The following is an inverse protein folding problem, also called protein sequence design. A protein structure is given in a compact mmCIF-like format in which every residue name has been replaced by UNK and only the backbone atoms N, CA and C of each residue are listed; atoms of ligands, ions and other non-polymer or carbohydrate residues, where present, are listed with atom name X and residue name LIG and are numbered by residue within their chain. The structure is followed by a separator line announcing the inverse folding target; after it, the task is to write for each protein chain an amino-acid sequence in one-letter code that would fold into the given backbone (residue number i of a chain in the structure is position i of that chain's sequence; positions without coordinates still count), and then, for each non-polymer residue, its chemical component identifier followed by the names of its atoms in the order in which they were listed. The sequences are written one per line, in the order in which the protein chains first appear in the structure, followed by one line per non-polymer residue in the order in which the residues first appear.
data_IF_446560161263
#
_entry.id   IF_446560161263
#
_cell.length_a   1.000
_cell.length_b   1.000
_cell.length_c   1.000
_cell.angle_alpha   90.00
_cell.angle_beta   90.00
_cell.angle_gamma   90.00
#
_symmetry.space_group_name_H-M   'P 1'
#
loop_
_entity.id
_entity.type
_entity.pdbx_description
1 polymer ?
#
# COMPACT_ATOMS: atom_id res chain seq x y z
N UNK A 1 37.76 -1.89 -12.73
CA UNK A 1 36.10 -0.98 -13.75
C UNK A 1 35.19 -1.91 -13.89
N UNK A 2 36.02 -3.60 -14.94
CA UNK A 2 34.46 -4.27 -14.59
C UNK A 2 33.75 -4.74 -13.49
N UNK A 3 34.46 -5.16 -12.17
CA UNK A 3 34.10 -5.83 -10.87
C UNK A 3 33.11 -5.11 -10.42
N UNK A 4 33.74 -3.27 -10.84
CA UNK A 4 32.47 -2.21 -9.81
C UNK A 4 31.45 -2.63 -10.87
N UNK A 5 31.32 -2.45 -12.20
CA UNK A 5 30.15 -2.40 -12.57
C UNK A 5 29.15 -3.31 -12.77
N UNK A 6 29.30 -4.68 -12.28
CA UNK A 6 28.96 -6.20 -11.90
C UNK A 6 28.33 -5.74 -10.96
N UNK A 7 28.96 -5.74 -9.72
CA UNK A 7 28.16 -5.12 -8.47
C UNK A 7 27.69 -3.98 -8.30
N UNK A 8 27.72 -3.03 -9.18
CA UNK A 8 26.35 -2.29 -9.17
C UNK A 8 25.18 -2.53 -10.28
N UNK A 9 25.93 -3.33 -11.35
CA UNK A 9 24.26 -3.81 -12.16
C UNK A 9 24.00 -5.21 -11.32
N UNK A 10 24.55 -5.53 -10.06
CA UNK A 10 23.70 -6.99 -9.05
C UNK A 10 22.56 -6.35 -7.85
N UNK A 11 23.36 -5.08 -7.71
CA UNK A 11 22.73 -4.58 -6.57
C UNK A 11 21.35 -3.42 -7.25
N UNK A 12 20.96 -3.12 -8.49
CA UNK A 12 20.54 -2.40 -9.06
C UNK A 12 19.23 -3.83 -9.41
N UNK A 13 19.93 -4.87 -9.67
CA UNK A 13 18.74 -5.95 -9.87
C UNK A 13 18.32 -6.33 -8.84
N UNK A 14 18.67 -6.72 -7.71
CA UNK A 14 18.88 -6.74 -6.32
C UNK A 14 17.03 -5.58 -5.83
N UNK A 15 17.48 -4.53 -5.72
CA UNK A 15 16.97 -3.46 -5.59
C UNK A 15 15.39 -3.45 -6.30
N UNK A 16 15.61 -3.72 -7.86
CA UNK A 16 14.36 -3.77 -8.71
C UNK A 16 14.03 -5.09 -8.60
N UNK A 17 14.11 -6.31 -8.09
CA UNK A 17 13.84 -7.33 -7.87
C UNK A 17 12.55 -7.53 -6.43
N UNK A 18 13.09 -6.47 -5.65
CA UNK A 18 12.94 -6.37 -4.49
C UNK A 18 11.55 -5.09 -4.69
N UNK A 19 11.72 -4.23 -5.05
CA UNK A 19 10.51 -3.06 -4.93
C UNK A 19 9.28 -4.04 -6.28
N UNK A 20 9.38 -4.51 -7.27
CA UNK A 20 8.63 -5.56 -7.80
C UNK A 20 7.95 -6.43 -6.71
N UNK A 21 8.68 -6.90 -5.78
CA UNK A 21 7.69 -7.89 -4.89
C UNK A 21 7.32 -7.40 -3.80
N UNK A 22 7.46 -6.13 -3.47
CA UNK A 22 7.03 -5.49 -2.60
C UNK A 22 5.59 -4.52 -3.27
N UNK A 23 5.35 -4.41 -4.45
CA UNK A 23 3.97 -4.02 -5.07
C UNK A 23 3.61 -5.41 -5.13
N UNK A 24 3.40 -6.13 -5.10
CA UNK A 24 2.26 -7.40 -5.53
C UNK A 24 2.06 -7.90 -4.22
N UNK A 25 2.47 -7.64 -3.09
CA UNK A 25 2.20 -8.01 -1.81
C UNK A 25 0.57 -8.48 -1.55
N UNK A 26 0.02 -7.46 -1.77
CA UNK A 26 -1.52 -8.16 -1.55
C UNK A 26 -2.46 -9.01 -2.37
N UNK A 27 -1.40 -9.35 -3.40
CA UNK A 27 -1.77 -10.04 -4.72
C UNK A 27 -1.02 -11.60 -4.54
N UNK A 28 0.06 -11.30 -3.90
CA UNK A 28 0.51 -12.59 -3.58
C UNK A 28 0.32 -13.19 -2.12
N UNK A 29 -0.18 -12.64 -0.78
CA UNK A 29 -0.26 -13.18 0.26
C UNK A 29 -1.64 -13.58 0.55
N UNK A 30 -2.96 -12.60 -0.15
CA UNK A 30 -4.14 -12.86 0.13
C UNK A 30 -5.25 -12.55 -0.82
N UNK A 31 -4.58 -12.23 -2.12
CA UNK A 31 -5.42 -12.06 -3.52
C UNK A 31 -6.30 -10.91 -2.96
N UNK A 32 -5.72 -10.33 -2.19
CA UNK A 32 -6.85 -8.47 -1.89
C UNK A 32 -6.57 -7.76 -3.07
N UNK A 33 -7.91 -7.62 -3.62
CA UNK A 33 -7.92 -6.56 -4.72
C UNK A 33 -7.49 -4.59 -4.30
N UNK A 34 -6.67 -4.08 -5.26
CA UNK A 34 -6.78 -2.87 -4.74
C UNK A 34 -5.77 -1.62 -5.61
N UNK A 35 -5.64 -1.20 -6.01
CA UNK A 35 -5.11 0.21 -6.50
C UNK A 35 -3.06 -0.54 -6.73
N UNK A 36 -3.27 -0.82 -7.75
CA UNK A 36 -1.84 -1.61 -7.95
C UNK A 36 -0.62 -0.23 -8.15
N UNK A 37 0.33 -0.05 -6.76
CA UNK A 37 1.17 0.80 -6.57
C UNK A 37 1.84 1.20 -7.96
N UNK A 38 2.19 2.50 -8.81
CA UNK A 38 3.06 2.35 -9.85
C UNK A 38 4.39 2.66 -9.69
N UNK A 39 5.26 2.97 -8.55
CA UNK A 39 6.39 3.08 -8.01
C UNK A 39 6.36 3.18 -6.56
N UNK A 40 7.25 3.29 -5.88
CA UNK A 40 8.24 3.16 -4.20
C UNK A 40 6.84 4.29 -3.78
N UNK A 41 6.44 5.39 -4.08
CA UNK A 41 5.44 5.62 -3.63
C UNK A 41 3.76 5.61 -3.10
N UNK A 42 3.93 4.21 -3.09
CA UNK A 42 2.51 3.47 -2.86
C UNK A 42 1.13 4.10 -3.53
N UNK A 43 0.05 4.47 -3.14
CA UNK A 43 -1.20 5.24 -3.59
C UNK A 43 -1.12 6.26 -3.54
N UNK A 44 -0.84 6.49 -2.59
CA UNK A 44 -0.63 8.23 -1.67
C UNK A 44 0.61 9.01 -2.77
N UNK A 45 1.10 8.68 -4.42
CA UNK A 45 1.74 9.72 -4.84
C UNK A 45 1.26 11.05 -5.14
N UNK A 46 -0.08 11.08 -5.29
CA UNK A 46 -0.72 12.46 -5.99
C UNK A 46 -0.46 13.27 -4.34
N UNK A 47 -0.68 12.98 -3.30
CA UNK A 47 -0.41 13.51 -2.05
C UNK A 47 0.99 14.18 -2.16
N UNK A 48 1.75 13.32 -2.04
CA UNK A 48 3.44 13.95 -2.03
C UNK A 48 3.75 15.12 -3.03
N UNK A 49 3.26 14.54 -4.39
CA UNK A 49 3.19 15.69 -5.24
C UNK A 49 2.09 16.51 -5.18
N UNK A 50 1.41 17.37 -3.79
CA UNK A 50 -0.06 18.33 -3.92
C UNK A 50 -0.90 18.29 -4.41
N UNK A 51 -1.12 17.00 -5.62
CA UNK A 51 -2.48 17.55 -5.83
C UNK A 51 -3.28 17.29 -5.88
N UNK A 52 -3.56 15.82 -4.64
CA UNK A 52 -4.91 15.59 -3.58
C UNK A 52 -4.63 15.58 -2.26
N UNK A 53 -5.63 15.56 -1.49
CA UNK A 53 -5.36 15.76 0.18
C UNK A 53 -5.38 13.75 0.18
N UNK A 54 -5.17 13.28 1.11
CA UNK A 54 -4.85 11.79 1.34
C UNK A 54 -6.53 10.86 1.39
N UNK A 55 -7.44 11.78 2.19
CA UNK A 55 -8.79 11.69 2.01
C UNK A 55 -9.38 11.20 0.66
N UNK A 56 -9.09 11.88 -0.28
CA UNK A 56 -9.33 12.48 -1.48
C UNK A 56 -9.12 10.72 -2.40
N UNK A 57 -7.86 10.93 -2.45
CA UNK A 57 -7.23 9.59 -2.70
C UNK A 57 -8.13 8.22 -1.92
N UNK A 58 -8.41 8.15 -1.08
CA UNK A 58 -8.81 6.82 -0.38
C UNK A 58 -10.46 6.92 -0.48
N UNK A 59 -10.83 8.29 -0.69
CA UNK A 59 -12.60 7.98 -0.87
C UNK A 59 -12.42 7.63 -2.43
N UNK A 60 -11.78 7.87 -3.62
CA UNK A 60 -11.93 7.21 -4.68
C UNK A 60 -11.60 6.13 -4.73
N UNK A 61 -10.44 5.46 -3.77
CA UNK A 61 -10.40 4.13 -3.83
C UNK A 61 -11.17 3.32 -3.26
N UNK A 62 -12.02 4.00 -1.82
CA UNK A 62 -13.28 3.67 -1.45
C UNK A 62 -14.31 2.94 -2.86
N UNK A 63 -14.62 4.23 -3.51
CA UNK A 63 -15.76 4.14 -4.31
C UNK A 63 -15.31 3.08 -5.77
N UNK A 64 -14.42 3.06 -5.61
CA UNK A 64 -13.86 2.20 -7.12
C UNK A 64 -13.86 0.74 -6.54
N UNK A 65 -14.08 0.16 -5.23
CA UNK A 65 -14.26 -1.24 -4.98
C UNK A 65 -15.64 -1.28 -4.05
N UNK A 66 -16.37 -0.81 -4.42
CA UNK A 66 -17.88 -0.90 -3.97
C UNK A 66 -18.70 -2.38 -2.73
N UNK A 67 -17.82 -2.95 -3.66
CA UNK A 67 -18.27 -4.69 -3.50
C UNK A 67 -16.93 -5.47 -2.17
N UNK A 68 -16.01 -4.61 -1.82
CA UNK A 68 -15.15 -5.04 -1.09
C UNK A 68 -15.30 -4.67 0.17
N UNK A 69 -14.95 -5.65 1.07
CA UNK A 69 -15.25 -5.10 2.86
C UNK A 69 -14.16 -4.68 3.25
N UNK A 70 -12.75 -4.58 2.24
CA UNK A 70 -12.03 -3.92 2.69
C UNK A 70 -10.90 -4.07 1.05
N UNK A 71 -10.03 -3.13 1.47
CA UNK A 71 -9.28 -2.63 -0.12
C UNK A 71 -7.72 -2.75 0.05
N UNK A 72 -6.50 -4.08 -0.47
CA UNK A 72 -5.13 -3.37 -0.35
C UNK A 72 -4.99 -2.20 -1.03
N UNK A 73 -4.11 -0.96 0.34
CA UNK A 73 -3.39 -0.13 -0.16
C UNK A 73 -2.16 -0.10 -0.06
N UNK A 74 -1.25 0.74 -0.57
CA UNK A 74 0.51 0.82 0.20
C UNK A 74 0.26 2.51 0.02
N UNK A 75 1.17 2.29 1.28
CA UNK A 75 1.43 3.72 1.97
C UNK A 75 2.86 4.00 1.25
N UNK A 76 3.35 5.13 1.78
CA UNK A 76 4.90 5.21 1.67
C UNK A 76 5.50 4.15 1.43
N UNK A 77 7.16 4.06 0.71
CA UNK A 77 7.52 3.24 0.66
C UNK A 77 7.13 1.65 0.97
N UNK A 78 6.02 1.59 -0.29
CA UNK A 78 5.44 0.26 -0.64
C UNK A 78 4.70 -0.38 0.58
N UNK A 79 4.98 0.07 1.75
CA UNK A 79 4.31 -0.23 3.03
C UNK A 79 2.80 -0.86 2.67
N UNK A 80 2.50 -2.57 2.95
CA UNK A 80 0.99 -2.67 2.96
C UNK A 80 -0.13 -1.96 4.07
N UNK A 81 -1.22 -1.57 3.60
CA UNK A 81 -2.11 -1.37 4.36
C UNK A 81 -3.14 -1.70 3.82
N UNK A 82 -4.62 -2.10 4.65
CA UNK A 82 -5.96 -1.97 4.02
C UNK A 82 -6.88 -1.05 4.37
N UNK A 83 -7.70 -0.24 3.73
CA UNK A 83 -8.76 0.80 3.74
C UNK A 83 -10.37 -0.06 4.13
N UNK A 84 -10.62 -0.33 5.27
CA UNK A 84 -11.66 -1.13 5.41
C UNK A 84 -13.02 -0.26 4.99
N UNK A 85 -13.76 -1.01 4.78
CA UNK A 85 -15.54 -0.84 4.14
C UNK A 85 -16.34 -0.88 5.25
N UNK A 86 -16.51 -2.21 5.12
CA UNK A 86 -17.17 -2.75 6.18
C UNK A 86 -17.51 -2.24 7.60
N UNK A 87 -18.53 -1.62 7.98
CA UNK A 87 -18.71 -1.36 9.56
C UNK A 87 -18.89 -1.91 10.92
N UNK A 88 -19.04 -3.57 10.14
CA UNK A 88 -18.55 -4.03 11.73
C UNK A 88 -17.36 -4.20 12.19
N UNK A 89 -16.38 -4.49 10.91
CA UNK A 89 -15.07 -4.21 10.92
C UNK A 89 -14.22 -2.91 11.68
N UNK A 90 -14.90 -2.30 10.97
CA UNK A 90 -14.27 -0.64 11.31
C UNK A 90 -14.81 -0.72 13.01
N UNK A 91 -16.14 -0.72 13.61
CA UNK A 91 -16.49 -1.16 14.86
C UNK A 91 -15.52 -1.64 15.77
N UNK A 92 -15.39 -3.13 14.98
CA UNK A 92 -14.32 -4.05 15.73
C UNK A 92 -13.17 -3.20 16.07
N UNK A 93 -12.14 -2.61 15.08
CA UNK A 93 -10.85 -2.02 14.87
C UNK A 93 -11.13 -0.65 15.99
N UNK A 94 -11.97 0.00 15.94
CA UNK A 94 -11.77 1.21 16.35
C UNK A 94 -12.87 1.68 18.31
N UNK A 95 -13.21 0.20 18.61
CA UNK A 95 -13.95 0.22 19.36
C UNK A 95 -13.46 -1.38 20.53
N UNK A 96 -13.92 -1.91 19.77
CA UNK A 96 -14.05 -3.66 20.38
C UNK A 96 -12.53 -4.18 20.76
N UNK A 97 -11.43 -3.71 19.23
CA UNK A 97 -10.37 -4.35 19.44
C UNK A 97 -9.25 -3.54 19.49
N UNK A 98 -9.53 -2.20 20.07
CA UNK A 98 -8.90 -1.01 19.68
C UNK A 98 -7.43 -1.38 20.44
N UNK A 99 -7.50 -1.28 21.56
CA UNK A 99 -6.10 -1.59 22.18
C UNK A 99 -5.03 -2.70 20.96
N UNK A 100 -5.23 -3.23 20.35
CA UNK A 100 -4.37 -4.14 19.09
C UNK A 100 -4.50 -3.03 18.01
N UNK A 101 -4.72 -2.04 17.89
CA UNK A 101 -5.12 -1.27 16.47
C UNK A 101 -4.77 0.09 16.94
N UNK A 102 -4.53 0.45 18.10
CA UNK A 102 -4.16 1.65 18.40
C UNK A 102 -2.66 2.60 17.98
N UNK A 103 -1.81 1.54 17.12
CA UNK A 103 -0.42 2.46 16.74
C UNK A 103 -0.77 2.52 14.77
N UNK A 104 -2.05 2.15 14.70
CA UNK A 104 -2.17 2.18 13.36
C UNK A 104 -1.94 3.59 12.44
N UNK A 105 -1.70 3.79 11.32
CA UNK A 105 -1.89 4.77 10.68
C UNK A 105 -3.13 4.89 10.28
N UNK A 106 -3.60 6.47 10.40
CA UNK A 106 -5.18 7.30 9.64
C UNK A 106 -5.17 6.60 8.64
#
# INVERSE_FOLDING_TARGET
MAGLLIAVAALLLAVYLYLKRSCRYWRRVANIDGPQPRWVLGNISQQITGRKHFGEIFAEVYRSYPQASWVGVYELFNKPAVLVRDLELVKEILVSSFQHFNKNSF
#
